data_IF_918966648488
#
_entry.id   IF_918966648488
#
_cell.length_a   1.000
_cell.length_b   1.000
_cell.length_c   1.000
_cell.angle_alpha   90.00
_cell.angle_beta   90.00
_cell.angle_gamma   90.00
#
_symmetry.space_group_name_H-M   'P 1'
#
loop_
_entity.id
_entity.type
_entity.pdbx_description
1 polymer ?
#
# COMPACT_ATOMS: atom_id res chain seq x y z
N UNK A 1 17.22 -15.00 17.72
CA UNK A 1 16.42 -14.35 16.90
C UNK A 1 16.59 -13.54 15.92
N UNK A 2 16.68 -12.92 14.62
CA UNK A 2 16.96 -12.07 14.20
C UNK A 2 15.59 -10.99 14.27
N UNK A 3 15.57 -9.69 14.67
CA UNK A 3 15.02 -8.48 14.81
C UNK A 3 13.72 -8.67 13.30
N UNK A 4 14.38 -9.19 12.14
CA UNK A 4 13.23 -9.15 10.92
C UNK A 4 11.88 -9.99 11.16
N UNK A 5 12.91 -11.08 11.67
CA UNK A 5 11.87 -12.35 12.09
C UNK A 5 11.23 -11.83 13.51
N UNK A 6 11.03 -11.61 14.41
CA UNK A 6 9.97 -10.68 15.55
C UNK A 6 8.96 -9.73 14.73
N UNK A 7 9.62 -8.91 13.91
CA UNK A 7 8.56 -7.66 13.28
C UNK A 7 7.61 -8.95 12.13
N UNK A 8 8.22 -9.73 11.30
CA UNK A 8 7.39 -10.46 10.38
C UNK A 8 6.27 -11.48 11.61
N UNK A 9 6.47 -11.37 12.73
CA UNK A 9 6.03 -12.57 13.49
C UNK A 9 4.41 -11.71 13.69
N UNK A 10 5.03 -10.17 14.42
CA UNK A 10 4.40 -9.54 14.97
C UNK A 10 2.82 -9.02 14.18
N UNK A 11 3.57 -8.82 12.87
CA UNK A 11 2.57 -8.32 11.37
C UNK A 11 1.55 -9.23 11.33
N UNK A 12 1.94 -10.79 11.12
CA UNK A 12 0.93 -11.70 11.01
C UNK A 12 -0.29 -11.70 12.31
N UNK A 13 0.34 -12.16 13.53
CA UNK A 13 -0.67 -11.63 14.53
C UNK A 13 -1.41 -10.61 14.57
N UNK A 14 -0.48 -9.72 14.27
CA UNK A 14 -1.14 -8.24 13.93
C UNK A 14 -2.80 -8.35 13.16
N UNK A 15 -2.58 -8.35 12.06
CA UNK A 15 -3.56 -9.12 10.69
C UNK A 15 -4.44 -10.13 11.28
N UNK A 16 -4.03 -11.15 11.84
CA UNK A 16 -5.06 -11.90 12.58
C UNK A 16 -6.28 -11.74 13.66
N UNK A 17 -5.50 -10.73 14.21
CA UNK A 17 -6.15 -9.44 15.43
C UNK A 17 -7.21 -8.63 14.47
N UNK A 18 -6.64 -7.75 13.47
CA UNK A 18 -7.59 -6.98 12.78
C UNK A 18 -8.82 -8.04 11.86
N UNK A 19 -8.05 -8.99 11.32
CA UNK A 19 -9.38 -9.80 10.66
C UNK A 19 -10.94 -10.19 11.52
N UNK A 20 -10.03 -10.81 13.19
CA UNK A 20 -11.06 -11.09 13.77
C UNK A 20 -11.72 -9.91 14.33
N UNK A 21 -11.09 -9.38 14.60
CA UNK A 21 -11.91 -7.61 15.27
C UNK A 21 -13.14 -7.04 14.53
N UNK A 22 -12.75 -7.08 13.26
CA UNK A 22 -13.80 -6.81 11.91
C UNK A 22 -14.38 -7.54 11.20
N UNK A 23 -14.60 -9.05 11.52
CA UNK A 23 -14.97 -9.98 10.92
C UNK A 23 -15.33 -10.27 9.85
N UNK A 24 -13.66 -9.93 9.05
CA UNK A 24 -13.13 -9.76 7.75
C UNK A 24 -12.10 -11.04 7.24
N UNK A 25 -12.74 -11.75 6.30
CA UNK A 25 -11.62 -12.70 5.67
C UNK A 25 -10.52 -12.10 5.14
N UNK A 26 -9.48 -13.00 4.53
CA UNK A 26 -8.22 -12.58 3.94
C UNK A 26 -8.62 -12.38 2.66
N UNK A 27 -9.74 -12.42 2.37
CA UNK A 27 -9.82 -11.76 0.78
C UNK A 27 -10.73 -10.34 0.94
N UNK A 28 -11.17 -9.73 1.61
CA UNK A 28 -11.48 -8.54 2.09
C UNK A 28 -10.89 -7.68 2.50
N UNK A 29 -9.64 -8.33 3.50
CA UNK A 29 -8.59 -7.52 4.18
C UNK A 29 -7.82 -6.93 2.74
N UNK A 30 -7.55 -8.15 1.97
CA UNK A 30 -6.56 -7.71 0.94
C UNK A 30 -7.00 -7.21 0.02
N UNK A 31 -8.10 -7.11 -0.70
CA UNK A 31 -8.97 -6.23 -1.73
C UNK A 31 -9.19 -4.82 -0.81
N UNK A 32 -9.38 -4.88 -0.04
CA UNK A 32 -9.57 -3.08 1.03
C UNK A 32 -7.92 -2.36 0.91
N UNK A 33 -6.51 -3.32 1.31
CA UNK A 33 -5.23 -2.94 1.24
C UNK A 33 -5.11 -2.43 -0.19
N UNK A 34 -5.41 -3.28 -1.64
CA UNK A 34 -5.12 -3.01 -2.62
C UNK A 34 -6.52 -1.62 -2.99
N UNK A 35 -7.42 -1.80 -2.67
CA UNK A 35 -8.14 -0.50 -3.04
C UNK A 35 -7.87 0.39 -2.59
N UNK A 36 -7.24 0.95 -1.38
CA UNK A 36 -6.47 1.85 -0.91
C UNK A 36 -5.05 2.08 -1.61
N UNK A 37 -4.28 1.22 -1.47
CA UNK A 37 -2.76 1.44 -2.21
C UNK A 37 -3.07 2.52 -3.44
N UNK A 38 -4.02 1.75 -3.97
CA UNK A 38 -4.53 2.40 -5.59
C UNK A 38 -4.83 4.03 -5.16
N UNK A 39 -6.10 4.48 -4.23
CA UNK A 39 -6.60 5.36 -4.13
C UNK A 39 -5.40 5.99 -3.27
N UNK A 40 -4.63 5.77 -2.55
CA UNK A 40 -3.60 6.58 -2.43
C UNK A 40 -2.41 7.41 -4.20
N UNK A 41 -2.35 6.33 -4.80
CA UNK A 41 -1.87 6.42 -6.09
C UNK A 41 -2.59 7.71 -6.84
N UNK A 42 -3.67 7.27 -6.61
CA UNK A 42 -4.59 8.60 -7.78
C UNK A 42 -4.46 9.68 -6.48
N UNK A 43 -4.33 9.85 -5.56
CA UNK A 43 -4.62 11.02 -4.97
C UNK A 43 -3.14 11.66 -4.82
N UNK A 44 -2.34 10.99 -4.74
CA UNK A 44 -0.65 11.32 -4.94
C UNK A 44 -0.51 12.39 -6.21
N UNK A 45 -0.17 11.31 -7.51
CA UNK A 45 -0.16 11.65 -8.71
C UNK A 45 -1.20 12.18 -9.41
N UNK A 46 -2.12 12.36 -9.12
CA UNK A 46 -3.73 13.00 -9.64
C UNK A 46 -3.88 12.31 -10.45
N UNK A 47 -3.57 12.83 -12.27
CA UNK A 47 -4.35 12.44 -13.37
C UNK A 47 -3.16 11.77 -13.98
N UNK A 48 -1.84 11.42 -13.22
CA UNK A 48 -1.12 10.52 -14.28
C UNK A 48 -1.46 8.73 -13.95
N UNK A 49 -2.33 8.81 -14.61
CA UNK A 49 -2.48 7.31 -15.25
C UNK A 49 -1.74 6.48 -15.49
N UNK A 50 -0.96 6.73 -16.55
CA UNK A 50 0.08 5.43 -16.42
C UNK A 50 1.34 5.12 -15.16
N UNK A 51 1.55 6.74 -15.00
CA UNK A 51 2.54 6.69 -13.49
C UNK A 51 1.40 5.55 -12.13
N UNK A 52 0.15 5.87 -12.54
CA UNK A 52 -0.37 4.83 -11.61
C UNK A 52 -0.42 3.26 -12.19
N UNK A 53 -0.26 3.38 -13.50
CA UNK A 53 -0.94 1.59 -13.69
C UNK A 53 0.80 0.96 -13.58
N UNK A 54 1.67 1.78 -13.57
CA UNK A 54 2.94 1.20 -13.81
C UNK A 54 3.65 1.01 -11.96
N UNK A 55 2.98 1.94 -11.16
CA UNK A 55 3.36 1.75 -9.71
C UNK A 55 2.72 0.43 -9.48
N UNK A 56 1.08 0.37 -9.58
CA UNK A 56 0.22 -1.02 -9.13
C UNK A 56 1.03 -1.90 -9.73
N UNK A 57 1.74 -1.98 -10.41
CA UNK A 57 2.66 -3.12 -11.06
C UNK A 57 3.88 -3.49 -9.64
N UNK A 58 4.67 -1.98 -9.47
CA UNK A 58 5.40 -2.23 -8.88
C UNK A 58 5.44 -3.12 -7.93
N UNK A 59 6.95 -3.75 -7.14
CA UNK A 59 6.76 -4.37 -5.99
C UNK A 59 7.46 -3.89 -5.19
N UNK A 60 7.94 -2.70 -5.02
CA UNK A 60 8.44 -1.84 -4.57
C UNK A 60 7.57 -0.96 -4.18
N UNK A 61 6.55 -0.50 -4.38
CA UNK A 61 5.74 0.71 -3.98
C UNK A 61 5.02 -0.77 -3.09
N UNK A 62 4.15 -1.58 -3.87
CA UNK A 62 3.65 -2.66 -2.65
C UNK A 62 4.22 -3.21 -1.10
N UNK A 63 5.81 -3.56 -1.36
CA UNK A 63 6.62 -3.34 0.17
C UNK A 63 6.39 -2.24 0.78
N UNK A 64 6.51 -1.00 0.61
CA UNK A 64 6.45 0.51 1.11
C UNK A 64 4.88 0.19 1.44
N UNK A 65 4.00 0.20 0.79
CA UNK A 65 2.51 0.17 1.06
C UNK A 65 2.59 -0.68 2.48
N UNK A 66 2.70 -1.86 2.39
CA UNK A 66 2.54 -2.42 3.34
C UNK A 66 3.04 -2.48 4.59
N UNK A 67 3.90 -1.79 4.43
CA UNK A 67 5.18 -1.72 5.69
C UNK A 67 4.42 -0.48 5.82
N UNK A 68 3.64 0.80 5.70
CA UNK A 68 2.88 1.88 6.46
C UNK A 68 1.45 1.08 6.78
N UNK A 69 0.98 0.28 5.56
CA UNK A 69 -0.29 -0.57 6.37
C UNK A 69 0.27 -1.05 7.74
N UNK A 70 1.39 -1.88 8.33
CA UNK A 70 1.00 -2.70 9.14
C UNK A 70 1.28 -1.59 10.31
N UNK A 71 2.10 -0.65 10.24
CA UNK A 71 2.38 0.40 11.52
C UNK A 71 0.66 1.40 11.69
N UNK A 72 -0.37 1.13 10.69
CA UNK A 72 -1.26 1.69 10.82
C UNK A 72 -2.50 0.77 11.65
N UNK A 73 -1.99 -1.03 11.35
CA UNK A 73 -2.67 -1.70 12.31
C UNK A 73 -2.73 -1.82 13.92
N UNK A 74 -1.08 -1.79 13.59
CA UNK A 74 -0.23 -1.73 14.91
C UNK A 74 -1.41 -0.55 15.96
N UNK A 75 -1.42 0.77 15.05
CA UNK A 75 -1.87 1.91 15.47
C UNK A 75 -3.23 1.69 16.32
N UNK A 76 -4.04 1.14 14.94
CA UNK A 76 -5.56 0.47 15.45
C UNK A 76 -5.63 -0.30 16.48
N UNK A 77 -4.84 -1.13 17.22
CA UNK A 77 -5.09 -1.88 17.84
C UNK A 77 -5.04 -1.64 19.52
N UNK A 78 -3.88 -0.60 19.33
CA UNK A 78 -4.22 0.02 20.35
C UNK A 78 -5.16 0.32 21.31
N UNK A 79 -6.16 0.94 20.44
CA UNK A 79 -7.53 1.30 20.87
C UNK A 79 -8.76 0.81 20.44
N UNK A 80 -8.65 0.04 19.44
CA UNK A 80 -10.15 -0.45 18.95
C UNK A 80 -11.01 -1.88 20.01
N UNK A 81 -10.02 -1.93 20.70
CA UNK A 81 -10.45 -2.92 21.69
C UNK A 81 -11.80 -2.58 23.01
N UNK A 82 -11.36 -0.67 23.16
CA UNK A 82 -12.92 -0.03 23.53
C UNK A 82 -13.90 0.39 22.64
N UNK A 83 -13.44 0.28 21.35
CA UNK A 83 -14.99 0.54 20.21
C UNK A 83 -15.82 -0.74 20.09
N UNK A 84 -16.91 -0.65 19.56
CA UNK A 84 -18.41 -0.87 19.30
C UNK A 84 -17.86 -1.14 17.64
N UNK A 85 -18.43 -2.36 17.26
CA UNK A 85 -17.90 -3.08 16.10
C UNK A 85 -18.56 -1.85 15.14
N UNK A 86 -19.31 -1.43 14.73
CA UNK A 86 -19.51 -0.28 14.12
C UNK A 86 -18.32 0.77 14.17
N UNK A 87 -18.03 1.26 15.29
CA UNK A 87 -17.21 2.35 15.40
C UNK A 87 -16.08 1.68 14.81
N UNK A 88 -15.25 0.40 15.21
CA UNK A 88 -13.93 -0.44 14.73
C UNK A 88 -13.72 -0.23 13.05
N UNK A 89 -15.30 -0.63 12.36
CA UNK A 89 -14.74 -0.49 10.64
C UNK A 89 -14.71 0.88 10.41
N UNK A 90 -15.83 1.86 11.17
CA UNK A 90 -15.40 3.46 10.47
C UNK A 90 -14.27 3.76 10.64
N UNK A 91 -13.73 3.74 11.82
CA UNK A 91 -12.12 4.39 12.12
C UNK A 91 -11.53 3.36 11.69
N UNK A 92 -11.46 2.10 11.00
CA UNK A 92 -10.00 1.59 10.51
C UNK A 92 -10.22 1.92 9.32
N UNK A 93 -11.40 2.03 8.27
CA UNK A 93 -11.49 2.66 7.16
C UNK A 93 -11.10 4.33 7.17
N UNK A 94 -11.16 4.64 8.05
CA UNK A 94 -10.96 6.47 8.27
C UNK A 94 -9.48 5.93 8.42
N UNK A 95 -8.73 5.49 9.36
CA UNK A 95 -7.58 5.21 9.10
C UNK A 95 -6.39 5.01 7.82
N UNK A 96 -7.29 4.03 7.29
CA UNK A 96 -6.33 3.39 6.03
C UNK A 96 -6.96 4.51 4.81
N UNK A 97 -7.74 5.61 5.59
CA UNK A 97 -7.86 6.36 3.92
C UNK A 97 -6.44 7.32 3.59
N UNK A 98 -6.67 7.33 1.95
CA UNK A 98 -5.40 7.49 1.42
C UNK A 98 -5.01 9.17 1.76
N UNK A 99 -6.34 10.16 2.04
CA UNK A 99 -6.18 11.39 2.40
C UNK A 99 -5.22 10.99 4.01
N UNK A 100 -5.52 10.63 4.80
CA UNK A 100 -4.35 10.25 6.06
C UNK A 100 -3.20 10.25 5.68
N UNK A 101 -2.38 9.52 5.00
CA UNK A 101 -1.36 9.00 5.00
C UNK A 101 -0.12 10.41 4.10
N UNK A 102 0.19 11.06 4.73
CA UNK A 102 1.10 12.12 4.51
C UNK A 102 2.43 11.48 4.65
N UNK A 103 3.12 10.11 4.24
CA UNK A 103 4.23 9.17 4.44
C UNK A 103 4.33 9.74 2.65
N UNK A 104 5.49 10.15 2.38
CA UNK A 104 5.82 9.97 0.92
C UNK A 104 6.67 8.73 0.97
N UNK A 105 6.71 7.81 -0.21
CA UNK A 105 7.88 6.60 -0.57
C UNK A 105 9.42 7.74 -0.69
N UNK A 106 10.26 7.34 0.28
CA UNK A 106 11.27 7.84 0.41
C UNK A 106 11.86 7.85 -1.34
N UNK A 107 12.07 8.91 -1.47
CA UNK A 107 12.50 9.71 -3.31
C UNK A 107 13.10 8.05 -4.30
N UNK A 108 14.31 7.88 -3.51
CA UNK A 108 15.03 6.43 -3.64
C UNK A 108 13.76 5.58 -4.22
N UNK A 109 12.54 5.27 -3.91
CA UNK A 109 11.46 4.29 -3.82
C UNK A 109 10.82 4.11 -5.50
N UNK A 110 11.13 6.10 -5.69
CA UNK A 110 9.82 6.80 -6.57
C UNK A 110 10.84 7.29 -7.80
N UNK A 111 12.07 7.33 -7.28
CA UNK A 111 12.76 7.72 -8.55
C UNK A 111 13.46 6.35 -9.06
N UNK A 112 13.88 5.22 -8.31
CA UNK A 112 13.85 4.02 -8.97
C UNK A 112 13.01 3.32 -9.90
N UNK A 113 11.46 3.34 -9.85
CA UNK A 113 10.53 3.12 -10.68
C UNK A 113 10.22 3.89 -11.41
N UNK A 114 10.65 5.23 -11.68
CA UNK A 114 10.00 6.24 -12.47
C UNK A 114 11.44 6.40 -13.59
N UNK A 115 12.55 6.15 -13.09
CA UNK A 115 13.25 5.88 -13.76
C UNK A 115 13.72 4.52 -15.04
N UNK A 116 13.54 3.66 -13.84
CA UNK A 116 12.59 2.18 -15.08
C UNK A 116 11.15 2.71 -15.91
N UNK A 117 10.84 3.09 -15.24
CA UNK A 117 9.53 3.34 -16.06
C UNK A 117 9.63 4.33 -17.70
N UNK A 118 11.03 5.42 -17.28
CA UNK A 118 11.24 6.12 -18.70
C UNK A 118 11.87 5.53 -19.02
N UNK A 119 12.57 4.57 -18.92
CA UNK A 119 13.97 3.66 -19.26
C UNK A 119 13.18 2.84 -20.10
N UNK A 120 11.86 2.41 -20.04
CA UNK A 120 10.88 1.45 -20.76
C UNK A 120 10.34 1.94 -21.75
N UNK A 121 9.69 3.04 -21.47
CA UNK A 121 9.14 3.99 -22.61
C UNK A 121 10.41 4.40 -23.93
N UNK A 122 11.33 4.74 -23.02
CA UNK A 122 12.43 5.29 -23.88
C UNK A 122 12.91 3.79 -25.07
N UNK A 123 13.20 2.83 -24.70
CA UNK A 123 13.23 1.59 -25.68
C UNK A 123 12.11 1.42 -26.49
N UNK A 124 11.03 1.12 -25.72
CA UNK A 124 10.09 0.93 -26.80
C UNK A 124 10.04 1.85 -28.26
N UNK A 125 9.88 3.38 -27.67
CA UNK A 125 9.71 3.81 -28.73
C UNK A 125 10.82 4.06 -29.86
N UNK A 126 12.35 3.22 -29.55
CA UNK A 126 13.38 3.24 -30.48
C UNK A 126 13.05 2.61 -31.46
N UNK A 127 12.21 1.35 -30.78
CA UNK A 127 11.83 -0.34 -31.72
C UNK A 127 11.01 0.22 -32.94
N UNK A 128 10.24 1.07 -32.71
CA UNK A 128 9.36 1.10 -33.64
C UNK A 128 10.08 2.06 -34.60
N UNK A 129 10.76 3.26 -34.51
CA UNK A 129 11.43 3.73 -35.19
C UNK A 129 12.36 2.99 -36.08
N UNK A 130 13.22 2.15 -35.63
CA UNK A 130 14.02 0.83 -36.49
C UNK A 130 13.26 -0.23 -37.65
N UNK A 131 11.78 -0.26 -37.40
CA UNK A 131 10.90 -1.16 -38.66
C UNK A 131 10.15 -0.14 -39.44
N UNK A 132 10.91 1.09 -40.09
CA UNK A 132 10.23 1.17 -41.44
C UNK A 132 11.27 1.81 -41.94
#
# INVERSE_FOLDING_TARGET
MSYLKILKAQHITDRQRILELLTWDELQYGEFQMKMGEAWLRHYLGNDAYGIEYLVKDRMFWKWWINQWNHRDESFLTYAASLTYSARINKYEYLHSPKLLHARPHSCVLEESYARMIGELLDNKNKFDDTI
#
